data_IF_913818629663
#
_entry.id   IF_913818629663
#
_cell.length_a   1.000
_cell.length_b   1.000
_cell.length_c   1.000
_cell.angle_alpha   90.00
_cell.angle_beta   90.00
_cell.angle_gamma   90.00
#
_symmetry.space_group_name_H-M   'P 1'
#
loop_
_entity.id
_entity.type
_entity.pdbx_description
1 polymer ?
#
# COMPACT_ATOMS: atom_id res chain seq x y z
N UNK A 1 2.14 33.33 -24.33
CA UNK A 1 2.37 33.90 -22.74
C UNK A 1 1.74 32.84 -22.48
N UNK A 2 2.70 32.11 -21.38
CA UNK A 2 2.29 30.67 -20.89
C UNK A 2 1.42 31.22 -19.87
N UNK A 3 0.18 30.58 -19.82
CA UNK A 3 -1.19 30.51 -18.24
C UNK A 3 -0.50 30.60 -17.14
N UNK A 4 -0.99 31.59 -16.00
CA UNK A 4 -0.49 31.42 -14.93
C UNK A 4 -0.47 29.91 -14.21
N UNK A 5 0.65 29.47 -13.90
CA UNK A 5 0.73 28.23 -13.36
C UNK A 5 0.22 28.93 -11.54
N UNK A 6 -0.45 28.76 -11.14
CA UNK A 6 -0.97 28.98 -9.56
C UNK A 6 -1.61 27.94 -8.80
N UNK A 7 -1.62 26.57 -9.42
CA UNK A 7 -2.30 25.25 -9.08
C UNK A 7 -0.64 24.16 -9.11
N UNK A 8 -0.70 24.12 -7.09
CA UNK A 8 0.13 23.11 -7.17
C UNK A 8 -0.40 21.60 -6.55
N UNK A 9 0.44 20.90 -7.45
CA UNK A 9 -0.11 19.51 -7.19
C UNK A 9 1.32 18.99 -6.27
N UNK A 10 0.64 18.43 -5.46
CA UNK A 10 1.58 17.37 -4.15
C UNK A 10 1.54 16.23 -4.52
N UNK A 11 2.06 15.42 -4.85
CA UNK A 11 2.30 14.37 -4.31
C UNK A 11 2.98 13.29 -3.67
N UNK A 12 1.89 12.16 -3.49
CA UNK A 12 2.78 11.80 -1.68
C UNK A 12 2.95 10.21 -2.21
N UNK A 13 3.95 8.97 -1.83
CA UNK A 13 3.55 7.98 -1.94
C UNK A 13 3.03 7.84 -0.17
N UNK A 14 2.42 6.34 -0.86
CA UNK A 14 1.77 5.72 0.74
C UNK A 14 2.32 5.22 1.81
N UNK A 15 2.86 3.82 1.67
CA UNK A 15 3.60 2.77 2.26
C UNK A 15 5.46 3.59 2.99
N UNK A 16 5.39 3.29 4.16
CA UNK A 16 6.60 4.53 4.77
C UNK A 16 6.69 5.62 4.72
N UNK A 17 5.66 6.38 4.13
CA UNK A 17 5.60 7.67 3.92
C UNK A 17 4.34 8.54 5.04
N UNK A 18 3.21 7.58 4.45
CA UNK A 18 2.36 8.33 5.43
C UNK A 18 1.80 7.22 6.76
N UNK A 19 2.43 6.17 6.48
CA UNK A 19 1.66 4.94 7.45
C UNK A 19 3.10 3.88 7.37
N UNK A 20 3.37 2.69 8.02
CA UNK A 20 4.18 1.72 8.40
C UNK A 20 3.42 0.97 6.50
N UNK A 21 4.02 0.02 6.46
CA UNK A 21 4.34 -0.57 5.13
C UNK A 21 2.87 -1.75 5.05
N UNK A 22 1.66 -1.82 4.63
CA UNK A 22 0.29 -1.94 4.66
C UNK A 22 0.45 -2.96 3.99
N UNK A 23 1.29 -3.57 2.76
CA UNK A 23 1.13 -4.85 2.09
C UNK A 23 1.77 -6.24 3.79
N UNK A 24 2.95 -5.47 3.90
CA UNK A 24 3.06 -6.48 5.14
C UNK A 24 2.14 -6.74 6.25
N UNK A 25 2.00 -5.61 6.51
CA UNK A 25 0.66 -5.63 7.91
C UNK A 25 -0.44 -6.52 7.27
N UNK A 26 -1.00 -6.23 5.98
CA UNK A 26 -1.82 -7.22 5.42
C UNK A 26 -1.49 -8.71 5.37
N UNK A 27 -0.26 -8.97 5.04
CA UNK A 27 0.15 -10.35 4.68
C UNK A 27 0.07 -11.24 6.56
N UNK A 28 0.41 -10.57 7.59
CA UNK A 28 0.67 -10.63 9.21
C UNK A 28 -0.99 -11.00 9.50
N UNK A 29 -1.69 -10.12 9.01
CA UNK A 29 -3.30 -9.73 9.49
C UNK A 29 -3.94 -11.23 8.81
N UNK A 30 -3.70 -11.73 7.74
CA UNK A 30 -3.52 -13.31 7.72
C UNK A 30 -2.96 -14.37 7.96
N UNK A 31 -2.15 -14.52 8.57
CA UNK A 31 -1.01 -15.17 9.13
C UNK A 31 -0.44 -15.77 8.26
N UNK A 32 -0.02 -15.13 7.04
CA UNK A 32 0.97 -14.73 6.05
C UNK A 32 2.50 -14.77 6.77
N UNK A 33 3.69 -15.09 6.37
CA UNK A 33 4.63 -15.06 6.75
C UNK A 33 5.76 -13.81 6.15
N UNK A 34 5.93 -12.61 6.41
CA UNK A 34 6.28 -11.69 5.51
C UNK A 34 7.54 -11.89 4.80
N UNK A 35 8.80 -12.67 5.69
CA UNK A 35 9.89 -13.07 5.65
C UNK A 35 9.60 -13.60 4.35
N UNK A 36 9.30 -15.33 4.70
CA UNK A 36 8.99 -16.30 3.55
C UNK A 36 8.54 -15.43 1.98
N UNK A 37 7.26 -14.59 2.43
CA UNK A 37 6.77 -13.75 1.09
C UNK A 37 7.50 -13.58 0.14
N UNK A 38 8.48 -12.01 0.89
CA UNK A 38 9.26 -11.30 0.23
C UNK A 38 10.34 -12.04 -0.25
N UNK A 39 11.26 -12.57 0.65
CA UNK A 39 12.91 -13.50 0.36
C UNK A 39 12.89 -14.75 -0.24
N UNK A 40 12.02 -15.16 0.20
CA UNK A 40 11.53 -16.54 -0.86
C UNK A 40 10.66 -16.54 -1.96
N UNK A 41 9.39 -16.34 -2.09
CA UNK A 41 8.36 -16.96 -2.61
C UNK A 41 8.30 -15.45 -3.75
N UNK A 42 8.16 -14.55 -3.58
CA UNK A 42 8.27 -13.11 -4.73
C UNK A 42 9.17 -13.32 -5.39
N UNK A 43 11.10 -13.37 -4.83
CA UNK A 43 12.35 -13.98 -4.91
C UNK A 43 12.41 -14.94 -5.98
N UNK A 44 11.64 -15.81 -5.71
CA UNK A 44 12.07 -16.97 -7.16
C UNK A 44 10.97 -16.51 -8.50
N UNK A 45 9.76 -15.62 -8.10
CA UNK A 45 9.37 -14.71 -9.52
C UNK A 45 10.01 -13.76 -10.06
N UNK A 46 10.85 -13.12 -9.65
CA UNK A 46 11.82 -11.93 -9.86
C UNK A 46 13.28 -12.97 -10.47
N UNK A 47 13.59 -14.09 -9.91
CA UNK A 47 14.92 -14.65 -10.37
C UNK A 47 14.35 -15.45 -11.76
N UNK A 48 12.75 -15.71 -11.69
CA UNK A 48 12.00 -16.32 -13.32
C UNK A 48 11.96 -15.31 -14.01
N UNK A 49 12.75 -14.52 -13.70
CA UNK A 49 12.61 -12.78 -14.71
C UNK A 49 11.11 -12.14 -14.82
N UNK A 50 9.81 -12.40 -13.75
CA UNK A 50 9.41 -11.52 -13.38
C UNK A 50 9.53 -9.81 -12.55
N UNK A 51 9.05 -8.74 -13.18
CA UNK A 51 8.80 -7.44 -12.75
C UNK A 51 8.76 -7.72 -10.96
N UNK A 52 9.34 -7.12 -10.43
CA UNK A 52 8.96 -7.17 -8.79
C UNK A 52 8.10 -6.64 -8.48
N UNK A 53 7.46 -5.75 -9.07
CA UNK A 53 5.98 -4.90 -8.44
C UNK A 53 4.69 -6.08 -9.29
N UNK A 54 4.85 -6.78 -10.64
CA UNK A 54 3.89 -7.96 -10.98
C UNK A 54 4.16 -9.18 -10.27
N UNK A 55 5.60 -9.76 -9.76
CA UNK A 55 5.42 -10.57 -8.94
C UNK A 55 4.90 -10.78 -7.90
N UNK A 56 5.00 -9.60 -6.32
CA UNK A 56 4.11 -9.73 -5.53
C UNK A 56 2.73 -9.53 -5.52
N UNK A 57 2.11 -8.40 -6.81
CA UNK A 57 0.60 -8.39 -6.81
C UNK A 57 0.64 -10.10 -7.43
N UNK A 58 0.92 -10.80 -8.48
CA UNK A 58 0.44 -11.81 -8.69
C UNK A 58 0.42 -12.66 -7.38
N UNK A 59 1.55 -13.09 -6.35
CA UNK A 59 1.60 -13.34 -5.20
C UNK A 59 0.16 -13.10 -4.31
N UNK A 60 -0.18 -12.14 -3.93
CA UNK A 60 -0.83 -11.49 -3.10
C UNK A 60 -2.19 -12.18 -4.31
N UNK A 61 -3.09 -12.22 -4.89
CA UNK A 61 -4.03 -12.77 -6.30
C UNK A 61 -3.82 -13.86 -5.79
N UNK A 62 -2.61 -14.47 -6.10
CA UNK A 62 -2.63 -16.36 -6.11
C UNK A 62 -3.17 -17.05 -3.99
N UNK A 63 -2.61 -16.38 -3.32
CA UNK A 63 -3.45 -16.35 -1.97
C UNK A 63 -4.62 -15.89 -1.85
N UNK A 64 -5.48 -15.23 -2.62
CA UNK A 64 -7.16 -15.01 -2.30
C UNK A 64 -7.77 -16.26 -3.34
N UNK A 65 -8.06 -17.31 -2.56
CA UNK A 65 -8.84 -18.49 -3.34
C UNK A 65 -9.19 -18.81 -1.31
N UNK A 66 -10.93 -19.61 -2.19
CA UNK A 66 -10.95 -20.90 -1.15
C UNK A 66 -9.99 -22.04 -0.36
N UNK A 67 -9.70 -21.90 0.53
CA UNK A 67 -8.43 -23.01 1.04
C UNK A 67 -7.13 -22.63 1.07
N UNK A 68 -7.10 -21.09 0.75
CA UNK A 68 -5.59 -20.23 0.86
C UNK A 68 -5.93 -19.23 2.04
N UNK A 69 -4.84 -18.56 2.41
CA UNK A 69 -4.41 -17.70 3.43
C UNK A 69 -5.49 -16.57 3.35
N UNK A 70 -5.53 -15.79 2.44
CA UNK A 70 -6.46 -14.93 1.89
C UNK A 70 -7.81 -15.13 2.05
N UNK A 71 -8.47 -16.53 1.76
CA UNK A 71 -9.97 -16.89 1.63
C UNK A 71 -10.36 -16.21 0.40
N UNK A 72 -11.69 -15.50 0.95
CA UNK A 72 -12.57 -14.75 0.02
C UNK A 72 -11.70 -13.21 0.53
N UNK A 73 -10.78 -13.12 0.09
CA UNK A 73 -10.77 -11.83 0.48
C UNK A 73 -11.35 -10.26 -0.46
N UNK A 74 -12.38 -9.78 0.37
CA UNK A 74 -12.96 -8.15 -1.00
C UNK A 74 -12.81 -7.14 -0.15
N UNK A 75 -13.37 -6.12 -1.22
CA UNK A 75 -13.37 -4.77 -0.78
C UNK A 75 -14.14 -4.72 0.61
N UNK A 76 -15.00 -5.25 1.58
CA UNK A 76 -15.19 -5.31 2.78
C UNK A 76 -14.45 -5.53 3.72
N UNK A 77 -13.45 -6.19 3.26
CA UNK A 77 -12.49 -6.34 4.44
C UNK A 77 -11.27 -5.84 4.31
N UNK A 78 -10.72 -5.45 2.65
CA UNK A 78 -9.86 -4.11 3.00
C UNK A 78 -9.99 -3.06 3.49
N UNK A 79 -11.22 -2.47 3.35
CA UNK A 79 -11.72 -1.64 4.36
C UNK A 79 -11.46 -1.67 5.68
N UNK A 80 -11.97 -2.93 6.40
CA UNK A 80 -11.53 -3.38 7.66
C UNK A 80 -10.24 -2.85 8.09
N UNK A 81 -9.27 -3.77 7.39
CA UNK A 81 -8.02 -3.40 7.40
C UNK A 81 -7.37 -1.91 7.31
N UNK A 82 -8.09 -1.17 6.01
CA UNK A 82 -7.14 -0.14 6.13
C UNK A 82 -7.70 0.94 7.31
N UNK A 83 -9.18 0.62 7.98
CA UNK A 83 -8.95 1.59 9.11
C UNK A 83 -7.99 1.59 10.26
N UNK A 84 -7.43 0.10 10.03
CA UNK A 84 -6.53 -0.61 11.42
C UNK A 84 -5.06 0.26 11.17
N UNK A 85 -4.93 0.88 10.29
CA UNK A 85 -3.78 1.77 9.93
C UNK A 85 -3.75 2.77 10.41
N UNK A 86 -3.13 3.11 10.73
CA UNK A 86 -2.06 4.54 11.75
C UNK A 86 -1.08 4.96 10.67
N UNK A 87 -1.35 6.48 10.85
CA UNK A 87 -0.77 7.50 10.14
C UNK A 87 0.37 7.93 10.98
N UNK A 88 1.51 8.18 10.65
CA UNK A 88 2.55 9.00 11.20
C UNK A 88 2.66 10.20 11.99
N UNK A 89 2.52 10.90 12.75
CA UNK A 89 2.70 11.99 13.53
C UNK A 89 2.29 13.39 12.48
N UNK A 90 1.33 14.15 12.41
CA UNK A 90 0.82 15.12 11.59
C UNK A 90 -0.34 14.83 10.55
N UNK A 91 -0.02 13.35 10.16
CA UNK A 91 -1.51 13.20 9.36
C UNK A 91 -2.70 12.51 9.67
N UNK A 92 -3.98 13.01 9.33
CA UNK A 92 -4.19 13.89 7.92
C UNK A 92 -3.78 14.92 7.98
N UNK A 93 -3.23 15.90 9.26
CA UNK A 93 -3.44 17.52 9.64
C UNK A 93 -2.71 18.28 8.69
N UNK A 94 -1.36 17.51 8.11
CA UNK A 94 -0.63 18.14 6.79
C UNK A 94 -1.44 18.24 5.42
N UNK A 95 -2.48 17.40 4.98
CA UNK A 95 -3.26 17.67 3.95
C UNK A 95 -4.36 19.06 4.08
N UNK A 96 -4.59 19.30 5.40
CA UNK A 96 -5.30 20.92 5.77
C UNK A 96 -4.27 21.85 5.73
N UNK A 97 -3.33 21.38 6.28
CA UNK A 97 -2.40 23.00 6.13
C UNK A 97 -1.85 23.09 4.88
N UNK A 98 -1.23 22.43 4.12
CA UNK A 98 -0.89 22.76 2.72
C UNK A 98 -1.95 23.24 2.08
N UNK A 99 -4.08 22.57 2.26
CA UNK A 99 -4.56 24.03 1.54
C UNK A 99 -4.95 25.24 2.29
N UNK A 100 -4.63 25.45 3.42
CA UNK A 100 -5.06 26.38 4.05
C UNK A 100 -3.22 27.76 3.79
N UNK A 101 -2.79 26.75 3.44
CA UNK A 101 -1.39 27.85 3.13
C UNK A 101 -1.70 28.46 1.36
N UNK A 102 -2.28 27.06 0.46
CA UNK A 102 -2.24 27.91 -0.50
C UNK A 102 -3.47 28.76 -1.19
N UNK A 103 -4.31 29.19 -0.02
CA UNK A 103 -5.52 30.15 0.16
C UNK A 103 -4.54 31.28 0.61
N UNK A 104 -3.70 31.32 1.19
CA UNK A 104 -3.22 32.82 1.79
C UNK A 104 -2.38 33.31 0.08
#
# INVERSE_FOLDING_TARGET
MSAPQNIIAVIFDFDDTLTDDSTTGLLESYGIDPKDFWQNRMRALVDAGWDPTVAYLRLLLDNVALGKCFGNLGNRDLRAFGAKLKFYPGIPKLFSDLQAIAKQ
#
